data_IF_830943307510
#
_entry.id   IF_830943307510
#
_cell.length_a   1.000
_cell.length_b   1.000
_cell.length_c   1.000
_cell.angle_alpha   90.00
_cell.angle_beta   90.00
_cell.angle_gamma   90.00
#
_symmetry.space_group_name_H-M   'P 1'
#
loop_
_entity.id
_entity.type
_entity.pdbx_description
1 polymer ?
#
# COMPACT_ATOMS: atom_id res chain seq x y z
N UNK A 1 -25.04 2.39 -0.81
CA UNK A 1 -23.95 1.94 -2.13
C UNK A 1 -23.65 3.17 -2.00
N UNK A 2 -22.10 2.95 -1.63
CA UNK A 2 -21.11 4.02 -2.00
C UNK A 2 -20.81 4.53 -3.64
N UNK A 3 -20.60 5.54 -3.99
CA UNK A 3 -20.66 6.49 -5.41
C UNK A 3 -19.00 6.87 -5.51
N UNK A 4 -18.61 7.15 -4.56
CA UNK A 4 -17.22 7.49 -4.79
C UNK A 4 -16.02 6.88 -3.69
N UNK A 5 -14.65 7.05 -3.87
CA UNK A 5 -13.89 6.78 -3.20
C UNK A 5 -13.36 4.92 -3.39
N UNK A 6 -12.80 4.36 -2.35
CA UNK A 6 -12.66 3.30 -2.45
C UNK A 6 -13.86 2.59 -2.38
N UNK A 7 -14.42 1.93 -3.01
CA UNK A 7 -15.65 0.65 -3.18
C UNK A 7 -15.31 -0.74 -2.78
N UNK A 8 -13.65 -0.99 -2.52
CA UNK A 8 -13.81 -2.22 -1.73
C UNK A 8 -14.32 -2.49 -0.44
N UNK A 9 -15.37 -3.30 -0.25
CA UNK A 9 -15.64 -3.20 0.81
C UNK A 9 -14.81 -3.89 2.19
N UNK A 10 -13.91 -4.72 1.63
CA UNK A 10 -12.95 -5.03 2.55
C UNK A 10 -11.99 -3.64 3.00
N UNK A 11 -11.42 -3.43 1.80
CA UNK A 11 -10.53 -2.28 2.17
C UNK A 11 -11.16 -1.21 3.26
N UNK A 12 -12.65 -0.44 2.37
CA UNK A 12 -12.85 0.35 2.83
C UNK A 12 -13.61 0.43 4.34
N UNK A 13 -13.47 -0.85 4.72
CA UNK A 13 -13.96 -1.50 6.30
C UNK A 13 -12.81 -1.12 7.34
N UNK A 14 -11.24 -1.67 6.50
CA UNK A 14 -10.03 -1.55 7.37
C UNK A 14 -9.76 -0.23 7.24
N UNK A 15 -9.90 0.30 6.12
CA UNK A 15 -9.58 1.94 6.36
C UNK A 15 -10.43 3.06 7.50
N UNK A 16 -11.72 2.98 7.29
CA UNK A 16 -12.51 2.99 8.73
C UNK A 16 -12.16 2.47 10.14
N UNK A 17 -11.26 1.18 10.69
CA UNK A 17 -10.85 1.14 11.96
C UNK A 17 -8.97 2.10 12.11
N UNK A 18 -9.00 2.75 11.29
CA UNK A 18 -7.34 3.50 11.54
C UNK A 18 -7.34 4.51 12.45
N UNK A 19 -6.88 4.07 13.15
CA UNK A 19 -6.39 5.37 14.24
C UNK A 19 -5.19 6.33 13.99
N UNK A 20 -4.98 7.11 14.96
CA UNK A 20 -4.10 8.16 14.79
C UNK A 20 -2.54 6.79 14.92
N UNK A 21 -1.57 7.39 13.57
CA UNK A 21 -0.49 6.48 13.94
C UNK A 21 -0.56 5.15 13.51
N UNK A 22 -1.69 4.68 13.26
CA UNK A 22 -1.73 3.65 12.17
C UNK A 22 -1.53 3.61 11.12
N UNK A 23 -1.13 2.36 10.65
CA UNK A 23 0.19 2.05 9.70
C UNK A 23 -0.72 1.27 8.44
N UNK A 24 -0.89 1.55 7.35
CA UNK A 24 -1.16 0.99 5.95
C UNK A 24 -0.14 0.13 5.19
N UNK A 25 0.18 -0.72 4.36
CA UNK A 25 1.18 -1.23 3.85
C UNK A 25 0.79 -0.94 2.27
N UNK A 26 1.00 -0.69 1.08
CA UNK A 26 1.21 -1.54 -0.31
C UNK A 26 1.83 -1.90 -0.55
N UNK A 27 1.97 -2.99 -1.15
CA UNK A 27 3.04 -3.85 -1.77
C UNK A 27 2.38 -4.39 -3.54
N UNK A 28 3.55 -4.59 -4.09
CA UNK A 28 3.23 -5.57 -4.69
C UNK A 28 2.55 -6.95 -4.63
N UNK A 29 2.49 -7.85 -5.81
CA UNK A 29 1.84 -9.63 -5.79
C UNK A 29 3.30 -10.31 -5.26
N UNK A 30 4.56 -9.75 -5.29
CA UNK A 30 5.94 -9.94 -4.85
C UNK A 30 6.46 -10.34 -3.84
N UNK A 31 5.27 -9.71 -2.98
CA UNK A 31 5.86 -9.40 -1.55
C UNK A 31 5.90 -10.30 -0.37
N UNK A 32 6.45 -10.98 0.30
CA UNK A 32 6.06 -12.03 1.32
C UNK A 32 5.16 -11.20 2.16
N UNK A 33 4.15 -11.88 2.93
CA UNK A 33 3.61 -11.48 3.68
C UNK A 33 3.80 -12.50 5.25
N UNK A 34 3.77 -11.82 6.28
CA UNK A 34 3.61 -12.89 7.04
C UNK A 34 2.15 -13.50 8.24
N UNK A 35 2.25 -14.12 8.56
CA UNK A 35 1.04 -15.27 8.85
C UNK A 35 0.53 -14.00 10.06
N UNK A 36 -0.82 -13.89 9.57
CA UNK A 36 -1.95 -12.89 10.57
C UNK A 36 -2.08 -11.60 10.71
N UNK A 37 -1.38 -11.15 9.21
CA UNK A 37 -1.66 -10.22 9.08
C UNK A 37 -2.96 -10.04 8.05
N UNK A 38 -4.11 -9.04 8.19
CA UNK A 38 -5.01 -8.46 7.29
C UNK A 38 -4.34 -8.75 5.54
N UNK A 39 -4.93 -9.02 4.89
CA UNK A 39 -4.58 -8.60 3.79
C UNK A 39 -5.89 -8.24 2.46
N UNK A 40 -5.93 -7.14 2.32
CA UNK A 40 -7.09 -6.83 1.10
C UNK A 40 -5.75 -6.95 -0.66
N UNK A 41 -6.36 -8.55 -1.18
CA UNK A 41 -5.57 -8.71 -2.50
C UNK A 41 -7.21 -7.83 -3.30
N UNK A 42 -6.21 -6.58 -4.40
CA UNK A 42 -6.49 -5.99 -5.22
C UNK A 42 -6.34 -6.40 -6.73
N UNK A 43 -5.28 -7.68 -6.53
CA UNK A 43 -4.74 -7.87 -8.28
C UNK A 43 -5.50 -8.74 -8.98
N UNK A 44 -6.39 -8.25 -9.72
CA UNK A 44 -6.93 -9.11 -10.28
C UNK A 44 -5.94 -9.69 -11.45
N UNK A 45 -5.42 -8.89 -12.68
CA UNK A 45 -4.36 -9.66 -13.69
C UNK A 45 -3.10 -8.55 -13.62
N UNK A 46 -1.40 -9.69 -14.03
CA UNK A 46 -0.61 -8.38 -13.73
C UNK A 46 -0.66 -6.92 -14.34
N UNK A 47 -0.49 -6.46 -13.42
CA UNK A 47 -0.20 -4.82 -14.52
C UNK A 47 -1.72 -4.27 -13.52
N UNK A 48 -2.94 -4.82 -13.40
CA UNK A 48 -3.90 -4.51 -12.69
C UNK A 48 -4.87 -4.75 -11.74
N UNK A 49 -5.28 -3.62 -10.26
CA UNK A 49 -4.74 -2.24 -10.55
C UNK A 49 -3.51 -2.17 -10.98
N UNK A 50 -2.71 -1.27 -11.05
CA UNK A 50 -0.89 -0.62 -10.89
C UNK A 50 -1.29 0.02 -9.27
N UNK A 51 -0.20 -0.35 -8.97
CA UNK A 51 0.81 0.20 -7.37
C UNK A 51 0.28 1.74 -7.23
N UNK A 52 0.66 2.47 -8.56
CA UNK A 52 -0.07 3.78 -8.45
C UNK A 52 -1.46 4.21 -8.50
N UNK A 53 -2.40 3.58 -8.88
CA UNK A 53 -3.97 3.59 -8.68
C UNK A 53 -4.27 3.49 -7.39
N UNK A 54 -3.58 1.85 -6.84
CA UNK A 54 -4.27 1.53 -5.51
C UNK A 54 -3.58 2.73 -4.46
N UNK A 55 -2.27 3.45 -4.64
CA UNK A 55 -1.85 4.37 -3.93
C UNK A 55 -2.48 5.60 -3.97
N UNK A 56 -2.70 5.99 -4.95
CA UNK A 56 -3.32 7.46 -5.32
C UNK A 56 -5.29 7.14 -4.30
N UNK A 57 -5.62 6.44 -4.96
CA UNK A 57 -7.01 5.83 -4.18
C UNK A 57 -7.08 6.10 -2.79
N UNK A 58 -6.24 5.66 -2.08
CA UNK A 58 -5.52 5.57 -1.26
C UNK A 58 -5.50 6.72 0.05
N UNK A 59 -4.27 7.68 -0.55
CA UNK A 59 -4.05 9.46 -0.64
C UNK A 59 -5.62 9.83 -0.46
N UNK A 60 -6.38 9.71 -1.04
CA UNK A 60 -7.46 10.50 -1.36
C UNK A 60 -8.19 10.20 -0.16
N UNK A 61 -8.26 8.95 0.42
CA UNK A 61 -8.83 8.71 1.63
C UNK A 61 -8.68 8.92 3.24
N UNK A 62 -7.03 9.49 2.98
CA UNK A 62 -6.15 8.69 4.15
C UNK A 62 -5.20 10.15 4.21
N UNK A 63 -5.58 11.12 5.70
CA UNK A 63 -4.43 11.63 5.80
C UNK A 63 -3.44 11.06 6.65
N UNK A 64 -2.33 11.12 5.53
CA UNK A 64 -1.28 11.07 6.02
C UNK A 64 0.24 11.92 6.26
N UNK A 65 0.52 11.26 7.58
CA UNK A 65 2.17 12.13 8.53
C UNK A 65 3.27 12.14 7.84
N UNK A 66 3.41 10.81 7.39
CA UNK A 66 4.69 10.11 6.91
C UNK A 66 4.52 8.69 6.34
N UNK A 67 5.53 8.29 5.06
CA UNK A 67 5.64 7.11 4.34
C UNK A 67 6.67 6.23 4.63
N UNK A 68 6.92 5.25 4.41
CA UNK A 68 8.74 4.69 4.48
C UNK A 68 8.56 3.78 2.84
N UNK A 69 9.59 3.93 2.30
CA UNK A 69 9.69 3.07 0.94
C UNK A 69 11.22 2.11 1.12
N UNK A 70 11.35 1.60 0.69
CA UNK A 70 12.34 0.46 0.16
C UNK A 70 13.49 1.22 -0.28
N UNK A 71 14.65 1.30 0.36
CA UNK A 71 15.90 2.31 -0.63
C UNK A 71 15.84 2.05 -2.23
N UNK A 72 15.73 0.54 -2.37
CA UNK A 72 15.82 0.13 -4.08
C UNK A 72 15.16 0.11 -4.65
N UNK A 73 13.76 0.99 -4.27
CA UNK A 73 12.58 1.09 -5.47
C UNK A 73 13.50 2.27 -6.28
N UNK A 74 13.72 3.15 -5.44
CA UNK A 74 14.53 4.66 -6.38
C UNK A 74 15.84 4.02 -7.41
N UNK A 75 16.05 3.31 -7.26
CA UNK A 75 16.57 2.84 -8.45
C UNK A 75 16.14 1.23 -9.58
N UNK A 76 15.70 0.72 -8.94
CA UNK A 76 14.90 -0.30 -9.38
C UNK A 76 13.21 -0.10 -10.17
N UNK A 77 12.74 0.95 -9.55
CA UNK A 77 11.44 0.99 -9.61
C UNK A 77 10.66 2.77 -9.41
N UNK A 78 11.52 3.52 -10.49
CA UNK A 78 11.63 5.17 -10.26
C UNK A 78 10.19 5.59 -10.53
N UNK A 79 9.29 4.69 -11.29
CA UNK A 79 7.64 4.95 -11.09
C UNK A 79 7.02 5.37 -9.62
N UNK A 80 7.52 4.19 -9.22
CA UNK A 80 6.92 3.65 -7.80
C UNK A 80 7.44 4.59 -6.45
N UNK A 81 8.57 5.14 -7.09
CA UNK A 81 9.39 5.71 -5.84
C UNK A 81 8.53 7.15 -4.96
N UNK A 82 6.99 7.51 -5.71
CA UNK A 82 6.39 8.55 -5.08
C UNK A 82 7.48 9.89 -4.44
N UNK A 83 6.40 10.92 -3.98
CA UNK A 83 6.79 11.80 -3.25
C UNK A 83 7.68 11.47 -1.64
N UNK A 84 8.12 10.26 -1.84
CA UNK A 84 8.40 9.52 -0.29
C UNK A 84 10.20 9.73 0.11
N UNK A 85 10.61 10.55 -0.88
CA UNK A 85 12.10 10.75 -1.18
C UNK A 85 12.56 11.34 -0.44
N UNK A 86 12.30 11.46 1.33
CA UNK A 86 12.59 11.76 1.89
C UNK A 86 12.70 10.78 3.85
N UNK A 87 12.33 9.48 3.48
CA UNK A 87 11.93 8.81 4.36
C UNK A 87 12.72 7.92 4.39
N UNK A 88 13.10 7.67 5.82
CA UNK A 88 14.21 6.34 6.21
C UNK A 88 14.13 5.51 5.28
N UNK A 89 15.54 4.80 5.15
CA UNK A 89 15.37 3.10 4.56
C UNK A 89 15.91 2.29 5.87
N UNK A 90 15.10 1.29 5.73
CA UNK A 90 14.96 0.17 6.95
C UNK A 90 14.26 -1.03 6.18
N UNK A 91 14.66 -2.31 6.13
CA UNK A 91 14.31 -3.54 6.16
C UNK A 91 12.87 -3.50 7.20
N UNK A 92 11.38 -3.90 6.75
CA UNK A 92 10.29 -4.09 7.85
C UNK A 92 9.10 -3.67 8.16
N UNK A 93 8.34 -3.87 7.39
CA UNK A 93 7.13 -3.95 8.32
C UNK A 93 6.75 -4.44 9.31
N UNK A 94 7.21 -3.54 10.38
CA UNK A 94 7.03 -3.81 11.92
C UNK A 94 5.51 -3.30 11.95
N UNK A 95 4.49 -4.51 12.74
CA UNK A 95 3.16 -4.10 12.54
C UNK A 95 3.24 -2.86 13.99
N UNK A 96 2.82 -1.80 14.04
CA UNK A 96 2.50 -1.21 15.33
C UNK A 96 2.12 -2.05 16.05
N UNK A 97 2.78 -2.32 17.37
CA UNK A 97 1.65 -3.16 18.54
C UNK A 97 0.31 -2.98 18.80
N UNK A 98 -0.89 -3.44 18.54
CA UNK A 98 -1.68 -3.75 18.12
C UNK A 98 -2.63 -3.48 16.66
N UNK A 99 -1.44 -2.50 15.88
CA UNK A 99 -2.21 -2.21 14.62
C UNK A 99 -2.68 -3.07 13.67
N UNK A 100 -3.57 -3.89 13.18
CA UNK A 100 -3.56 -4.20 11.93
C UNK A 100 -3.34 -3.20 10.90
N UNK A 101 -2.22 -3.83 10.23
CA UNK A 101 -1.52 -3.14 8.81
C UNK A 101 -2.32 -3.71 7.85
N UNK A 102 -3.68 -2.87 6.99
CA UNK A 102 -3.82 -3.25 6.09
C UNK A 102 -2.98 -3.65 5.36
N UNK A 103 -2.73 -4.81 4.20
CA UNK A 103 -1.96 -4.74 3.25
C UNK A 103 -3.19 -4.83 1.71
N UNK A 104 -2.69 -3.72 0.94
CA UNK A 104 -3.50 -3.28 -0.18
C UNK A 104 -2.46 -3.76 -1.42
N UNK A 105 -2.60 -4.75 -2.03
CA UNK A 105 -1.65 -5.40 -2.79
C UNK A 105 -2.08 -4.72 -4.44
N UNK A 106 -1.13 -4.08 -4.84
CA UNK A 106 -1.00 -3.62 -6.49
C UNK A 106 -0.42 -4.57 -7.37
N UNK A 107 -0.29 -4.10 -8.79
CA UNK A 107 0.44 -4.66 -9.48
C UNK A 107 1.57 -3.25 -9.91
N UNK A 108 3.43 -3.89 -9.57
CA UNK A 108 3.76 -2.76 -9.66
C UNK A 108 3.97 -3.04 -11.47
N UNK A 109 4.18 -1.86 -12.29
CA UNK A 109 3.79 -1.93 -13.72
C UNK A 109 5.18 -2.46 -14.30
N UNK A 110 4.74 -2.85 -15.47
CA UNK A 110 5.80 -4.15 -15.99
C UNK A 110 6.39 -3.13 -16.92
N UNK A 111 7.74 -2.62 -16.43
CA UNK A 111 9.10 -2.37 -17.38
C UNK A 111 9.14 -4.12 -18.18
N UNK A 112 8.06 -4.20 -19.42
CA UNK A 112 8.39 -5.24 -20.11
C UNK A 112 9.05 -4.71 -21.04
N UNK A 113 10.89 -4.93 -21.01
CA UNK A 113 11.80 -4.56 -21.92
C UNK A 113 12.80 -5.76 -22.11
#
# INVERSE_FOLDING_TARGET
MKRSGILNAALAGQLARLGHTDRVLVCDSGMPIPAGVEVVDLAFVAGVPSFAEVLDGLLAELVVEGAVAASEVGEANPACAGPAGGAAAGPGVRPARGAQTPVARGEAGGTDG
#
